data_IF_297672256894
#
_entry.id   IF_297672256894
#
_cell.length_a   1.000
_cell.length_b   1.000
_cell.length_c   1.000
_cell.angle_alpha   90.00
_cell.angle_beta   90.00
_cell.angle_gamma   90.00
#
_symmetry.space_group_name_H-M   'P 1'
#
loop_
_entity.id
_entity.type
_entity.pdbx_description
1 polymer ?
#
# COMPACT_ATOMS: atom_id res chain seq x y z
N UNK A 1 -32.06 22.06 -12.93
CA UNK A 1 -31.41 21.95 -11.32
C UNK A 1 -30.37 20.42 -11.43
N UNK A 2 -29.78 20.01 -12.11
CA UNK A 2 -29.27 19.07 -12.08
C UNK A 2 -28.71 18.38 -10.71
N UNK A 3 -29.61 17.44 -10.13
CA UNK A 3 -29.49 15.87 -9.15
C UNK A 3 -27.39 16.16 -8.85
N UNK A 4 -26.88 16.47 -8.15
CA UNK A 4 -25.43 15.90 -8.18
C UNK A 4 -25.66 14.24 -7.36
N UNK A 5 -24.68 13.42 -8.41
CA UNK A 5 -24.87 12.36 -8.11
C UNK A 5 -24.95 11.41 -6.35
N UNK A 6 -25.96 11.13 -6.26
CA UNK A 6 -26.05 10.65 -4.45
C UNK A 6 -24.65 9.71 -4.32
N UNK A 7 -23.65 10.84 -3.85
CA UNK A 7 -22.53 9.57 -2.52
C UNK A 7 -22.61 8.31 -2.36
N UNK A 8 -22.63 7.38 -2.44
CA UNK A 8 -23.08 6.46 -1.58
C UNK A 8 -22.48 6.53 -0.69
N UNK A 9 -23.61 5.76 0.03
CA UNK A 9 -23.42 5.77 1.99
C UNK A 9 -22.36 5.08 2.57
N UNK A 10 -21.23 4.64 1.66
CA UNK A 10 -20.28 4.02 2.28
C UNK A 10 -19.55 4.50 3.47
N UNK A 11 -19.65 4.13 4.83
CA UNK A 11 -18.74 4.60 5.83
C UNK A 11 -17.39 5.01 4.98
N UNK A 12 -16.77 6.08 5.84
CA UNK A 12 -15.34 6.43 5.56
C UNK A 12 -14.53 5.59 6.31
N UNK A 13 -14.62 4.64 7.08
CA UNK A 13 -13.56 3.80 8.56
C UNK A 13 -13.18 3.11 7.01
N UNK A 14 -11.98 3.20 7.67
CA UNK A 14 -10.99 1.87 7.53
C UNK A 14 -10.03 1.48 8.19
N UNK A 15 -9.54 0.55 7.92
CA UNK A 15 -8.48 -0.55 9.24
C UNK A 15 -6.98 -1.15 8.40
N UNK A 16 -5.92 -0.81 9.14
CA UNK A 16 -4.97 -1.51 9.24
C UNK A 16 -5.37 -2.75 9.75
N UNK A 17 -5.44 -4.25 9.01
CA UNK A 17 -4.72 -5.38 9.41
C UNK A 17 -4.05 -5.85 9.94
N UNK A 18 -3.52 -7.34 10.12
CA UNK A 18 -1.92 -7.34 11.28
C UNK A 18 -0.59 -7.17 10.36
N UNK A 19 0.42 -6.64 11.13
CA UNK A 19 1.24 -6.05 10.70
C UNK A 19 2.18 -6.97 10.13
N UNK A 20 1.98 -8.29 10.00
CA UNK A 20 2.47 -9.55 9.27
C UNK A 20 1.57 -10.28 8.49
N UNK A 21 2.10 -11.30 7.79
CA UNK A 21 1.58 -12.00 6.53
C UNK A 21 1.01 -13.06 6.99
N UNK A 22 0.61 -14.03 8.37
CA UNK A 22 0.71 -14.87 9.10
C UNK A 22 -1.00 -15.07 8.71
N UNK A 23 -1.85 -14.16 8.59
CA UNK A 23 -2.73 -13.75 8.82
C UNK A 23 -4.60 -13.74 7.65
N UNK A 24 -3.98 -14.67 6.53
CA UNK A 24 -4.53 -15.07 5.71
C UNK A 24 -5.22 -16.35 5.98
N UNK A 25 -5.75 -16.77 6.41
CA UNK A 25 -6.55 -18.34 6.49
C UNK A 25 -7.81 -18.46 6.37
N UNK A 26 -8.24 -19.21 5.94
CA UNK A 26 -10.13 -19.07 6.28
C UNK A 26 -10.43 -19.27 7.63
N UNK A 27 -9.86 -19.67 8.85
CA UNK A 27 -10.52 -19.24 9.72
C UNK A 27 -10.32 -17.44 10.38
N UNK A 28 -9.17 -16.60 9.96
CA UNK A 28 -9.12 -15.60 9.45
C UNK A 28 -9.82 -14.82 9.15
N UNK A 29 -10.49 -15.27 8.09
CA UNK A 29 -11.69 -14.93 7.09
C UNK A 29 -13.26 -14.37 8.00
N UNK A 30 -13.60 -15.79 8.74
CA UNK A 30 -14.46 -16.12 9.61
C UNK A 30 -14.55 -15.58 10.58
N UNK A 31 -13.48 -14.90 10.84
CA UNK A 31 -13.54 -13.87 12.76
C UNK A 31 -13.29 -12.64 12.01
N UNK A 32 -12.46 -12.59 11.38
CA UNK A 32 -12.39 -10.89 10.71
C UNK A 32 -13.99 -10.45 10.41
N UNK A 33 -14.05 -11.21 9.22
CA UNK A 33 -14.77 -10.17 8.32
C UNK A 33 -16.11 -10.24 8.51
N UNK A 34 -16.77 -10.50 10.04
CA UNK A 34 -17.91 -10.16 10.50
C UNK A 34 -17.59 -9.12 11.40
N UNK A 35 -16.49 -8.83 12.17
CA UNK A 35 -16.72 -7.97 12.45
C UNK A 35 -16.01 -6.57 11.93
N UNK A 36 -14.94 -6.42 10.55
CA UNK A 36 -14.98 -5.56 10.03
C UNK A 36 -16.43 -4.96 9.11
N UNK A 37 -17.45 -5.92 9.13
CA UNK A 37 -18.40 -5.64 8.73
C UNK A 37 -19.61 -4.99 9.31
N UNK A 38 -19.60 -5.59 11.08
CA UNK A 38 -20.39 -4.67 11.88
C UNK A 38 -19.56 -2.70 12.12
N UNK A 39 -18.23 -3.43 11.99
CA UNK A 39 -17.71 -1.46 12.32
C UNK A 39 -17.83 -0.64 10.80
N UNK A 40 -18.09 -1.51 10.22
CA UNK A 40 -18.45 -0.36 8.67
C UNK A 40 -17.56 -0.09 8.03
N UNK A 41 -16.68 -1.15 7.93
CA UNK A 41 -15.21 -1.19 7.57
C UNK A 41 -15.67 -0.74 5.81
N UNK A 42 -15.02 0.47 5.59
CA UNK A 42 -15.08 0.61 3.63
C UNK A 42 -13.65 0.12 2.75
N UNK A 43 -12.45 -0.09 4.04
CA UNK A 43 -11.15 -0.13 3.00
C UNK A 43 -10.49 -0.99 4.44
N UNK A 44 -9.50 -2.08 4.06
CA UNK A 44 -8.85 -2.41 4.57
C UNK A 44 -7.41 -2.32 4.68
N UNK A 45 -6.20 -1.97 4.71
CA UNK A 45 -5.04 -2.39 4.57
C UNK A 45 -4.27 -3.83 4.63
N UNK A 46 -4.05 -4.37 4.23
CA UNK A 46 -3.13 -6.01 4.59
C UNK A 46 -2.18 -5.73 3.69
N UNK A 47 -1.12 -6.28 4.81
CA UNK A 47 0.13 -6.23 4.52
C UNK A 47 0.52 -7.92 3.76
N UNK A 48 1.30 -7.30 2.40
CA UNK A 48 1.84 -8.21 1.23
C UNK A 48 3.49 -8.38 1.62
N UNK A 49 3.99 -9.48 0.50
CA UNK A 49 5.14 -9.14 0.22
C UNK A 49 5.75 -9.48 -1.22
N UNK A 50 6.74 -9.11 -1.24
CA UNK A 50 7.27 -8.90 -2.91
C UNK A 50 7.55 -10.52 -3.36
N UNK A 51 7.56 -11.42 -2.53
CA UNK A 51 8.05 -12.74 -2.78
C UNK A 51 7.03 -13.71 -3.09
N UNK A 52 5.31 -13.77 -2.39
CA UNK A 52 4.39 -14.32 -1.97
C UNK A 52 3.01 -13.69 -2.03
N UNK A 53 2.28 -13.61 -3.23
CA UNK A 53 1.03 -12.47 -3.22
C UNK A 53 0.22 -13.40 -1.45
N UNK A 54 -0.69 -12.73 -1.49
CA UNK A 54 -1.62 -12.48 0.21
C UNK A 54 -2.85 -13.54 -0.72
N UNK A 55 -3.32 -14.77 -0.48
CA UNK A 55 -4.19 -15.79 -1.11
C UNK A 55 -5.71 -15.03 -1.37
N UNK A 56 -5.75 -15.69 -3.23
CA UNK A 56 -6.90 -15.14 -3.52
C UNK A 56 -8.12 -14.88 -2.85
N UNK A 57 -8.46 -15.63 -2.16
CA UNK A 57 -9.96 -16.27 -1.74
C UNK A 57 -9.98 -15.11 -0.48
N UNK A 58 -8.49 -14.66 0.55
CA UNK A 58 -8.95 -13.57 1.21
C UNK A 58 -9.37 -12.17 0.78
N UNK A 59 -8.53 -11.79 -0.17
CA UNK A 59 -9.16 -10.78 -1.21
C UNK A 59 -10.46 -10.69 -1.90
N UNK A 60 -10.94 -11.81 -2.31
CA UNK A 60 -12.28 -12.09 -3.12
C UNK A 60 -12.99 -11.64 -1.65
N UNK A 61 -12.99 -12.65 -0.32
CA UNK A 61 -14.02 -12.08 0.47
C UNK A 61 -14.04 -10.66 1.00
N UNK A 62 -13.25 -9.71 0.83
CA UNK A 62 -13.09 -8.66 1.11
C UNK A 62 -13.73 -7.57 0.45
N UNK A 63 -13.72 -7.76 -1.16
CA UNK A 63 -14.07 -7.43 -1.84
C UNK A 63 -15.75 -8.15 -2.45
N UNK A 64 -16.50 -9.17 -2.14
CA UNK A 64 -17.59 -9.61 -1.63
C UNK A 64 -18.34 -8.71 -0.77
N UNK A 65 -17.93 -8.45 0.34
CA UNK A 65 -18.50 -7.51 1.28
C UNK A 65 -18.18 -5.96 1.02
N UNK A 66 -18.04 -5.67 0.25
CA UNK A 66 -17.60 -4.23 -0.41
C UNK A 66 -16.42 -3.56 0.27
N UNK A 67 -15.30 -4.57 1.16
CA UNK A 67 -14.27 -3.29 1.71
C UNK A 67 -13.06 -3.46 0.23
N UNK A 68 -12.46 -2.40 0.42
CA UNK A 68 -11.19 -2.53 -0.63
C UNK A 68 -10.43 -2.43 -0.08
N UNK A 69 -9.69 -4.08 -0.47
CA UNK A 69 -8.09 -4.00 0.11
C UNK A 69 -7.34 -3.39 -0.11
N UNK A 70 -6.31 -2.90 0.05
CA UNK A 70 -5.04 -2.03 0.14
C UNK A 70 -4.02 -2.47 0.55
N UNK A 71 -3.24 -2.87 -0.91
CA UNK A 71 -2.41 -3.81 -0.69
C UNK A 71 -1.11 -3.36 0.15
N UNK A 72 -0.20 -3.60 0.93
CA UNK A 72 1.16 -2.51 2.02
C UNK A 72 1.96 -3.48 1.41
N UNK A 73 2.63 -3.39 0.35
CA UNK A 73 4.44 -3.80 -0.05
C UNK A 73 5.74 -2.84 1.00
N UNK A 74 5.88 -3.77 2.33
CA UNK A 74 6.92 -2.68 2.81
C UNK A 74 8.09 -3.20 2.36
N UNK A 75 8.73 -2.38 0.99
CA UNK A 75 10.30 -2.62 0.35
C UNK A 75 10.83 -2.18 1.18
N UNK A 76 11.99 -2.47 0.84
CA UNK A 76 13.46 -2.31 1.45
C UNK A 76 13.89 -1.41 0.71
N UNK A 77 14.93 -0.30 1.25
CA UNK A 77 15.51 0.83 0.58
C UNK A 77 17.15 0.31 0.58
N UNK A 78 18.13 0.47 -0.03
CA UNK A 78 17.81 1.31 -1.53
C UNK A 78 17.72 0.23 -2.34
N UNK A 79 17.74 -0.59 -2.35
CA UNK A 79 17.45 -1.90 -2.75
C UNK A 79 15.86 -2.68 -3.39
N UNK A 80 14.93 -2.36 -3.27
CA UNK A 80 13.89 -3.21 -3.76
C UNK A 80 14.07 -3.93 -5.05
N UNK A 81 12.96 -5.01 -5.09
CA UNK A 81 12.88 -5.80 -6.01
C UNK A 81 12.70 -5.01 -7.33
N UNK A 82 13.24 -5.67 -8.39
CA UNK A 82 12.92 -4.80 -9.76
C UNK A 82 11.77 -4.85 -10.48
N UNK A 83 10.85 -3.95 -10.96
CA UNK A 83 9.35 -3.81 -11.68
C UNK A 83 9.56 -5.10 -12.42
N UNK A 84 10.28 -5.48 -12.78
CA UNK A 84 10.32 -7.36 -13.59
C UNK A 84 10.02 -8.43 -12.76
N UNK A 85 10.66 -8.04 -11.39
CA UNK A 85 10.37 -8.91 -10.39
C UNK A 85 9.02 -9.30 -9.44
N UNK A 86 8.72 -8.16 -9.30
CA UNK A 86 7.43 -7.81 -8.74
C UNK A 86 6.21 -7.74 -9.84
N UNK A 87 6.42 -7.65 -11.02
CA UNK A 87 5.23 -8.04 -12.20
C UNK A 87 4.30 -8.87 -11.93
N UNK A 88 4.69 -10.25 -11.52
CA UNK A 88 4.26 -11.52 -11.71
C UNK A 88 2.79 -10.90 -10.53
N UNK A 89 3.57 -10.84 -9.32
CA UNK A 89 2.52 -10.44 -8.21
C UNK A 89 1.45 -9.13 -8.11
N UNK A 90 1.73 -8.04 -9.05
CA UNK A 90 0.99 -6.86 -8.91
C UNK A 90 -0.09 -7.49 -10.04
N UNK A 91 0.19 -8.39 -10.91
CA UNK A 91 -0.66 -8.62 -11.85
C UNK A 91 -1.81 -9.85 -11.59
N UNK A 92 -1.46 -10.45 -10.45
CA UNK A 92 -2.13 -11.26 -9.86
C UNK A 92 -3.31 -10.50 -8.99
N UNK A 93 -2.57 -9.49 -8.45
CA UNK A 93 -3.52 -8.65 -7.69
C UNK A 93 -4.88 -7.74 -8.34
N UNK A 94 -4.01 -7.09 -9.66
CA UNK A 94 -5.12 -6.51 -10.24
C UNK A 94 -5.88 -7.41 -11.03
N UNK A 95 -5.46 -8.61 -11.25
CA UNK A 95 -6.85 -9.66 -11.69
C UNK A 95 -7.61 -9.69 -10.68
N UNK A 96 -7.36 -9.87 -9.59
CA UNK A 96 -8.06 -10.54 -8.29
C UNK A 96 -8.92 -9.17 -7.77
N UNK A 97 -8.80 -7.91 -8.49
CA UNK A 97 -9.82 -6.66 -8.27
C UNK A 97 -8.97 -5.73 -7.55
N UNK A 98 -7.94 -5.68 -7.07
CA UNK A 98 -7.04 -4.91 -5.93
C UNK A 98 -6.87 -3.81 -7.07
N UNK A 99 -7.23 -2.62 -6.01
CA UNK A 99 -7.05 -1.24 -6.94
C UNK A 99 -5.70 -0.13 -6.30
N UNK A 100 -5.57 -0.70 -5.13
CA UNK A 100 -4.73 0.38 -4.54
C UNK A 100 -3.09 -0.84 -4.11
N UNK A 101 -2.23 0.28 -4.46
CA UNK A 101 -1.17 -0.45 -3.15
C UNK A 101 -0.09 0.38 -3.03
N UNK A 102 0.29 0.42 -1.71
CA UNK A 102 1.11 1.03 -1.03
C UNK A 102 2.30 0.55 -1.03
N UNK A 103 3.32 0.92 -1.83
CA UNK A 103 4.54 0.55 -1.69
C UNK A 103 6.00 1.24 -0.54
N UNK A 104 6.47 0.33 0.09
CA UNK A 104 7.70 1.13 0.72
C UNK A 104 7.15 0.76 2.21
N UNK A 105 7.79 1.22 3.02
CA UNK A 105 7.15 1.67 4.53
C UNK A 105 7.79 2.79 5.37
N UNK A 106 7.69 3.77 5.74
CA UNK A 106 8.19 5.23 6.26
C UNK A 106 9.85 5.36 5.79
N UNK A 107 9.53 5.74 4.22
CA UNK A 107 10.69 6.23 3.80
C UNK A 107 11.58 7.29 4.78
N UNK A 108 10.67 8.46 5.15
CA UNK A 108 11.69 9.40 6.04
C UNK A 108 12.84 8.96 7.36
N UNK A 109 12.49 7.60 7.45
CA UNK A 109 13.20 6.89 8.94
C UNK A 109 14.28 6.33 7.96
N UNK A 110 15.41 6.11 9.37
CA UNK A 110 16.40 5.65 9.09
C UNK A 110 15.82 3.53 9.18
N UNK A 111 14.69 3.30 9.64
CA UNK A 111 14.20 1.62 9.62
C UNK A 111 13.85 1.58 8.46
N UNK A 112 13.00 2.82 7.68
CA UNK A 112 12.99 2.35 6.15
C UNK A 112 13.71 1.82 5.09
N UNK A 113 15.12 2.01 5.15
CA UNK A 113 16.07 1.78 4.55
C UNK A 113 17.25 0.52 4.92
N UNK A 114 17.88 0.19 4.33
CA UNK A 114 18.74 -1.23 4.72
C UNK A 114 20.57 -0.54 4.96
N UNK A 115 20.75 -1.20 5.87
CA UNK A 115 22.77 -0.46 5.63
C UNK A 115 22.99 0.63 6.15
N UNK A 116 23.89 1.37 6.17
CA UNK A 116 24.31 2.48 5.80
C UNK A 116 24.37 3.52 5.06
N UNK A 117 23.45 3.76 4.19
CA UNK A 117 23.20 4.23 2.81
C UNK A 117 22.36 5.36 3.57
N UNK A 118 21.34 5.50 4.42
CA UNK A 118 20.80 6.55 4.79
C UNK A 118 21.57 7.67 4.69
N UNK A 119 21.22 9.01 3.75
CA UNK A 119 22.02 9.97 3.63
C UNK A 119 20.62 11.64 3.91
N UNK A 120 20.76 12.18 4.94
CA UNK A 120 19.45 13.19 4.96
C UNK A 120 19.63 13.99 3.54
N UNK A 121 20.67 14.17 2.97
CA UNK A 121 20.91 15.56 1.69
C UNK A 121 20.52 14.63 0.75
N UNK A 122 20.18 13.11 0.16
CA UNK A 122 19.68 13.14 -0.70
C UNK A 122 18.55 12.23 -0.75
N UNK A 123 17.90 12.23 0.35
CA UNK A 123 16.89 11.37 0.78
C UNK A 123 15.71 11.09 -0.22
N UNK A 124 15.32 12.20 -0.49
CA UNK A 124 13.80 12.51 -1.53
C UNK A 124 14.36 11.95 -2.79
N UNK A 125 14.99 12.24 -3.11
CA UNK A 125 15.70 11.57 -4.45
C UNK A 125 16.40 10.42 -4.46
N UNK A 126 16.74 9.74 -3.46
CA UNK A 126 16.94 8.36 -3.29
C UNK A 126 15.86 7.47 -3.21
N UNK A 127 14.73 7.76 -2.77
CA UNK A 127 13.74 7.40 -2.40
C UNK A 127 13.15 7.36 -4.09
N UNK A 128 12.51 8.69 -4.58
CA UNK A 128 12.11 8.57 -5.63
C UNK A 128 12.65 7.62 -6.74
N UNK A 129 13.77 7.58 -6.78
CA UNK A 129 14.83 6.92 -7.81
C UNK A 129 14.36 5.49 -7.75
N UNK A 130 13.88 4.65 -6.70
CA UNK A 130 13.61 3.82 -6.21
C UNK A 130 11.92 3.22 -6.35
N UNK A 131 11.04 4.76 -6.10
CA UNK A 131 9.92 4.61 -5.83
C UNK A 131 9.01 4.92 -7.47
N UNK A 132 9.87 5.72 -8.04
CA UNK A 132 8.53 5.88 -9.37
C UNK A 132 8.95 4.76 -10.72
N UNK A 133 9.90 3.86 -10.63
CA UNK A 133 9.97 2.75 -11.47
C UNK A 133 8.90 1.34 -11.28
N UNK A 134 8.77 1.78 -9.64
CA UNK A 134 7.64 0.56 -9.09
C UNK A 134 6.29 0.98 -9.24
N UNK A 135 5.97 2.26 -8.69
CA UNK A 135 4.60 3.28 -9.05
C UNK A 135 4.78 3.03 -10.39
N UNK A 136 5.06 3.36 -11.56
CA UNK A 136 4.81 3.21 -13.16
C UNK A 136 4.13 1.70 -13.06
N UNK A 137 5.12 0.79 -12.68
CA UNK A 137 4.74 -0.92 -12.65
C UNK A 137 3.26 -1.02 -12.52
N UNK A 138 2.93 -0.53 -11.58
CA UNK A 138 1.62 -0.86 -10.30
C UNK A 138 0.45 -0.14 -11.70
N UNK A 139 1.08 1.22 -12.03
CA UNK A 139 0.26 1.93 -12.95
C UNK A 139 -0.25 1.04 -14.20
N UNK A 140 0.73 0.60 -14.65
CA UNK A 140 0.50 -0.49 -16.33
C UNK A 140 0.21 -1.66 -15.86
N UNK A 141 0.26 -1.90 -14.78
CA UNK A 141 -1.03 -3.21 -14.16
C UNK A 141 -2.51 -2.82 -14.23
N UNK A 142 -2.74 -1.76 -13.94
CA UNK A 142 -4.15 -0.96 -14.05
C UNK A 142 -4.82 -0.80 -12.80
N UNK A 143 -3.27 -0.23 -11.45
CA UNK A 143 -3.72 -0.16 -9.72
C UNK A 143 -3.03 1.31 -9.61
N UNK A 144 -3.69 1.86 -8.79
CA UNK A 144 -3.31 3.28 -8.35
C UNK A 144 -2.35 2.93 -6.90
N UNK A 145 -1.38 3.66 -7.12
CA UNK A 145 -0.28 3.69 -6.34
C UNK A 145 -0.34 4.62 -5.10
N UNK A 146 -0.43 4.30 -3.57
CA UNK A 146 -0.78 5.63 -2.46
C UNK A 146 0.86 5.87 -2.30
N UNK A 147 0.78 6.53 -2.12
CA UNK A 147 2.49 7.33 -1.03
C UNK A 147 2.22 6.53 0.20
N UNK A 148 3.74 6.19 0.17
CA UNK A 148 3.89 5.36 1.45
C UNK A 148 3.75 6.52 2.78
N UNK A 149 2.96 5.25 4.12
CA UNK A 149 2.97 6.07 5.11
C UNK A 149 4.80 6.27 5.53
N UNK A 150 4.17 7.91 5.98
CA UNK A 150 6.01 8.52 6.86
C UNK A 150 5.70 8.30 8.31
N UNK A 151 6.68 8.12 8.95
CA UNK A 151 6.69 7.99 10.39
C UNK A 151 6.86 9.79 10.78
N UNK A 152 5.75 9.96 11.87
CA UNK A 152 5.40 11.43 12.32
C UNK A 152 6.75 11.92 12.98
N UNK A 153 7.45 13.12 12.86
CA UNK A 153 8.82 13.12 13.02
C UNK A 153 9.93 12.91 13.01
N UNK A 154 9.94 12.09 12.20
CA UNK A 154 11.30 10.53 11.76
C UNK A 154 12.23 11.70 11.49
N UNK A 155 13.68 10.89 11.32
CA UNK A 155 14.89 11.25 11.18
C UNK A 155 14.94 12.36 9.73
N UNK A 156 14.18 12.47 8.77
CA UNK A 156 13.77 13.40 7.88
C UNK A 156 12.40 13.90 8.41
N UNK A 157 11.96 15.27 8.78
CA UNK A 157 10.88 15.97 8.76
C UNK A 157 9.43 15.67 7.87
N UNK A 158 8.88 14.66 8.29
CA UNK A 158 7.87 13.71 6.99
C UNK A 158 7.00 15.04 6.67
N UNK A 159 6.50 16.29 7.00
CA UNK A 159 5.81 17.01 6.22
C UNK A 159 6.92 17.73 5.20
N UNK A 160 8.17 17.42 5.51
CA UNK A 160 9.38 18.36 4.40
C UNK A 160 9.39 17.59 3.45
N UNK A 161 9.38 16.03 4.21
CA UNK A 161 9.74 14.72 3.25
C UNK A 161 8.66 14.47 1.66
N UNK A 162 7.59 14.76 2.67
CA UNK A 162 6.01 14.72 1.35
C UNK A 162 6.32 15.72 0.69
N UNK A 163 6.32 16.88 1.03
CA UNK A 163 6.58 18.20 0.18
C UNK A 163 7.64 17.98 -1.41
N UNK A 164 8.73 17.88 -0.89
CA UNK A 164 9.86 17.67 -1.50
C UNK A 164 9.68 16.48 -2.44
N UNK A 165 9.25 15.59 -2.03
CA UNK A 165 8.78 14.19 -2.86
C UNK A 165 8.21 14.58 -4.03
N UNK A 166 6.44 15.49 -3.68
CA UNK A 166 5.40 15.89 -4.53
C UNK A 166 5.84 16.86 -5.46
N UNK A 167 6.87 18.31 -5.03
CA UNK A 167 7.60 18.85 -5.71
C UNK A 167 8.73 18.58 -7.11
N UNK A 168 9.27 17.57 -7.07
CA UNK A 168 10.13 16.44 -7.51
C UNK A 168 9.54 15.96 -8.48
N UNK A 169 8.24 15.17 -8.48
CA UNK A 169 7.48 14.20 -8.92
C UNK A 169 6.94 15.65 -10.36
N UNK A 170 6.48 17.13 -10.52
CA UNK A 170 6.32 17.87 -11.30
C UNK A 170 7.26 17.60 -12.02
#
# INVERSE_FOLDING_TARGET
>A
MQRLPETPTRSRIGFHYFPDTAHYTSPDIDTWLPILEELGASWLVIRGEASRAIPEAFIAALLAKGIEPIVHLPLQQPDPPSAADLRPILRAYASWGVKYVILFDRPNSREGWSGSVWSQANLVESFLDCFLPLANECLNCGMNVVFPPLEPGGNYWDVSFLRNSLLSMQ
#
